data_IF_664275344468
#
_entry.id   IF_664275344468
#
_cell.length_a   1.000
_cell.length_b   1.000
_cell.length_c   1.000
_cell.angle_alpha   90.00
_cell.angle_beta   90.00
_cell.angle_gamma   90.00
#
_symmetry.space_group_name_H-M   'P 1'
#
loop_
_entity.id
_entity.type
_entity.pdbx_description
1 polymer ?
#
# COMPACT_ATOMS: atom_id res chain seq x y z
N UNK A 1 -20.24 66.19 15.10
CA UNK A 1 -18.51 66.42 15.57
C UNK A 1 -19.14 67.07 17.39
N UNK A 2 -18.57 66.84 17.70
CA UNK A 2 -18.19 65.94 18.76
C UNK A 2 -18.46 65.50 20.24
N UNK A 3 -18.54 63.95 20.65
CA UNK A 3 -17.65 63.40 21.42
C UNK A 3 -18.14 61.92 22.05
N UNK A 4 -17.61 61.01 21.57
CA UNK A 4 -16.79 59.42 22.05
C UNK A 4 -17.15 58.99 23.70
N UNK A 5 -17.08 57.97 22.95
CA UNK A 5 -16.58 56.58 24.62
C UNK A 5 -17.93 55.88 24.59
N UNK A 6 -17.84 54.10 24.80
CA UNK A 6 -16.59 53.38 24.43
C UNK A 6 -17.00 51.94 25.03
N UNK A 7 -17.11 50.87 24.01
CA UNK A 7 -17.63 49.61 23.82
C UNK A 7 -17.99 48.62 25.04
N UNK A 8 -18.83 47.96 25.26
CA UNK A 8 -19.20 46.80 26.13
C UNK A 8 -18.07 45.69 26.82
N UNK A 9 -17.41 46.17 27.96
CA UNK A 9 -16.69 44.99 28.39
C UNK A 9 -17.14 43.49 27.84
N UNK A 10 -16.38 42.39 26.71
CA UNK A 10 -16.25 41.70 26.88
C UNK A 10 -15.84 40.37 28.41
N UNK A 11 -16.47 40.03 29.20
CA UNK A 11 -15.65 39.43 30.16
C UNK A 11 -15.15 38.32 29.42
N UNK A 12 -13.97 37.55 30.06
CA UNK A 12 -13.19 36.10 29.44
C UNK A 12 -13.67 35.48 29.64
N UNK A 13 -14.90 34.43 29.52
CA UNK A 13 -15.15 33.22 29.55
C UNK A 13 -13.89 31.99 30.24
N UNK A 14 -13.20 31.91 31.25
CA UNK A 14 -11.98 31.07 32.12
C UNK A 14 -12.74 29.89 31.65
N UNK A 15 -13.09 29.18 30.48
CA UNK A 15 -12.69 27.31 30.87
C UNK A 15 -11.55 27.29 29.54
N UNK A 16 -10.18 27.18 30.70
CA UNK A 16 -8.92 26.18 30.11
C UNK A 16 -9.35 25.44 30.46
N UNK A 17 -9.69 24.47 29.27
CA UNK A 17 -9.60 22.94 29.18
C UNK A 17 -8.37 22.10 30.14
N UNK A 18 -8.50 21.25 30.84
CA UNK A 18 -6.75 21.19 31.18
C UNK A 18 -5.80 20.52 29.95
N UNK A 19 -4.40 20.79 30.61
CA UNK A 19 -3.71 20.38 29.55
C UNK A 19 -3.73 19.48 28.63
N UNK A 20 -4.58 18.18 28.20
CA UNK A 20 -4.52 17.70 27.33
C UNK A 20 -3.74 17.34 26.36
N UNK A 21 -2.89 16.47 26.05
CA UNK A 21 -1.65 16.59 24.75
C UNK A 21 -2.19 17.09 23.40
N UNK A 22 -2.26 18.29 23.47
CA UNK A 22 -3.16 18.57 21.64
C UNK A 22 -1.79 17.92 20.80
N UNK A 23 -1.88 16.96 20.33
CA UNK A 23 -1.32 16.18 19.37
C UNK A 23 -1.58 17.07 18.33
N UNK A 24 -0.56 17.85 17.84
CA UNK A 24 -0.68 19.13 16.76
C UNK A 24 -0.87 17.82 15.68
N UNK A 25 -1.90 18.13 14.99
CA UNK A 25 -2.12 17.05 13.52
C UNK A 25 -0.91 17.26 13.18
N UNK A 26 -0.89 16.18 11.74
CA UNK A 26 0.45 16.14 11.04
C UNK A 26 -0.27 17.30 9.74
N UNK A 27 0.80 17.93 9.75
CA UNK A 27 0.51 19.11 8.59
C UNK A 27 -0.28 18.39 7.35
N UNK A 28 -0.86 19.19 6.32
CA UNK A 28 -1.66 18.68 5.26
C UNK A 28 -1.85 19.80 4.55
N UNK A 29 -1.56 19.13 3.00
CA UNK A 29 -2.22 20.05 2.22
C UNK A 29 -3.44 20.68 2.75
N UNK A 30 -3.51 22.31 2.06
CA UNK A 30 -5.26 22.87 2.04
C UNK A 30 -6.39 22.30 1.15
N UNK A 31 -5.73 21.56 0.28
CA UNK A 31 -6.69 20.40 -1.02
C UNK A 31 -7.15 19.58 -0.36
N UNK A 32 -7.26 19.24 0.85
CA UNK A 32 -7.55 17.77 1.46
C UNK A 32 -8.72 18.38 2.55
N UNK A 33 -9.13 19.93 2.68
CA UNK A 33 -10.05 19.97 3.57
C UNK A 33 -11.08 20.61 2.70
N UNK A 34 -12.63 20.18 2.96
CA UNK A 34 -13.70 20.67 2.00
C UNK A 34 -13.96 22.02 2.87
N UNK A 35 -14.62 22.50 1.69
CA UNK A 35 -15.03 23.96 2.50
C UNK A 35 -16.44 23.80 3.91
N UNK A 36 -15.44 24.74 3.85
CA UNK A 36 -16.66 24.72 5.45
C UNK A 36 -16.27 24.19 6.66
N UNK A 37 -15.42 23.16 6.30
CA UNK A 37 -14.62 21.97 7.48
C UNK A 37 -13.39 21.96 7.97
N UNK A 38 -12.89 22.09 9.28
CA UNK A 38 -12.26 21.71 10.48
C UNK A 38 -11.06 20.76 10.03
N UNK A 39 -11.88 19.71 9.39
CA UNK A 39 -10.67 18.76 9.66
C UNK A 39 -10.84 18.07 8.30
N UNK A 40 -9.28 17.75 7.66
CA UNK A 40 -9.12 17.08 6.62
C UNK A 40 -10.19 15.43 6.65
N UNK A 41 -10.47 15.83 5.00
CA UNK A 41 -11.03 14.34 5.06
C UNK A 41 -10.96 13.31 3.68
N UNK A 42 -9.54 12.99 4.70
CA UNK A 42 -8.96 11.90 4.27
C UNK A 42 -9.53 10.70 5.28
N UNK A 43 -9.22 9.76 5.19
CA UNK A 43 -9.28 8.39 5.96
C UNK A 43 -8.23 8.61 7.02
N UNK A 44 -8.88 8.56 8.26
CA UNK A 44 -8.09 8.04 9.41
C UNK A 44 -8.37 7.33 10.36
N UNK A 45 -8.56 5.73 9.26
CA UNK A 45 -9.54 4.51 9.47
C UNK A 45 -8.50 4.15 10.79
N UNK A 46 -8.62 4.15 12.10
CA UNK A 46 -7.67 2.96 13.09
C UNK A 46 -8.79 1.92 12.54
N UNK A 47 -8.09 1.19 12.29
CA UNK A 47 -8.31 -0.06 13.29
C UNK A 47 -8.06 -0.76 14.43
N UNK A 48 -9.92 -0.52 15.21
CA UNK A 48 -9.82 -0.54 16.12
C UNK A 48 -8.95 -2.33 16.80
N UNK A 49 -9.34 -2.46 18.05
CA UNK A 49 -8.93 -3.74 18.65
C UNK A 49 -10.47 -4.53 17.72
N UNK A 50 -10.97 -4.43 16.27
CA UNK A 50 -11.65 -5.57 15.71
C UNK A 50 -10.63 -6.94 16.05
N UNK A 51 -11.50 -7.52 16.78
CA UNK A 51 -10.81 -8.83 17.03
C UNK A 51 -10.42 -9.32 15.84
N UNK A 52 -9.46 -10.18 16.53
CA UNK A 52 -8.35 -11.13 14.77
C UNK A 52 -9.28 -11.82 14.39
N UNK A 53 -9.90 -12.38 14.99
CA UNK A 53 -11.69 -13.45 14.67
C UNK A 53 -12.10 -13.09 13.14
N UNK A 54 -11.84 -11.91 13.13
CA UNK A 54 -12.40 -11.64 11.36
C UNK A 54 -11.80 -11.39 10.01
N UNK A 55 -10.72 -11.02 10.32
CA UNK A 55 -9.60 -11.04 9.22
C UNK A 55 -9.78 -12.21 8.40
N UNK A 56 -9.09 -11.93 6.63
CA UNK A 56 -8.61 -13.01 5.85
C UNK A 56 -8.15 -12.87 5.07
N UNK A 57 -6.81 -13.00 4.95
CA UNK A 57 -6.11 -13.33 4.78
C UNK A 57 -5.70 -14.53 3.32
N UNK A 58 -5.96 -13.62 2.26
CA UNK A 58 -5.75 -14.13 0.83
C UNK A 58 -4.81 -13.99 0.09
N UNK A 59 -4.45 -15.75 -0.75
CA UNK A 59 -3.25 -15.19 -1.59
C UNK A 59 -3.59 -16.09 -2.58
N UNK A 60 -2.75 -15.45 -4.14
CA UNK A 60 -3.56 -16.08 -5.39
C UNK A 60 -2.72 -15.74 -6.36
N UNK A 61 -2.65 -16.78 -7.03
CA UNK A 61 -1.56 -16.45 -8.59
C UNK A 61 -2.77 -16.07 -9.38
N UNK A 62 -1.55 -14.78 -10.22
CA UNK A 62 -2.96 -14.11 -11.47
C UNK A 62 -2.55 -14.12 -12.59
N UNK A 63 -2.68 -14.02 -13.45
CA UNK A 63 -4.60 -14.09 -13.71
C UNK A 63 -5.00 -15.85 -13.13
N UNK A 64 -4.36 -16.76 -13.49
CA UNK A 64 -5.08 -17.91 -13.72
C UNK A 64 -5.67 -18.59 -12.31
N UNK A 65 -5.32 -17.98 -10.98
CA UNK A 65 -6.34 -18.56 -10.13
C UNK A 65 -7.81 -17.80 -9.99
N UNK A 66 -7.80 -16.97 -10.75
CA UNK A 66 -9.15 -15.42 -10.36
C UNK A 66 -9.78 -15.68 -11.30
N UNK A 67 -11.25 -15.40 -11.78
CA UNK A 67 -12.30 -15.27 -12.58
C UNK A 67 -12.22 -13.97 -13.07
N UNK A 68 -12.40 -13.79 -14.22
CA UNK A 68 -12.35 -12.09 -14.91
C UNK A 68 -13.44 -11.42 -14.07
N UNK A 69 -14.13 -12.08 -13.52
CA UNK A 69 -15.60 -11.21 -12.24
C UNK A 69 -14.92 -11.01 -11.28
N UNK A 70 -14.23 -11.71 -10.63
CA UNK A 70 -13.34 -11.60 -9.27
C UNK A 70 -12.11 -10.57 -9.71
N UNK A 71 -10.87 -11.04 -10.76
CA UNK A 71 -10.11 -9.44 -11.04
C UNK A 71 -10.68 -8.52 -11.61
N UNK A 72 -11.76 -8.25 -12.00
CA UNK A 72 -12.49 -7.22 -11.88
C UNK A 72 -13.09 -6.26 -10.92
N UNK A 73 -13.39 -7.01 -9.51
CA UNK A 73 -14.47 -6.59 -8.43
C UNK A 73 -13.08 -6.39 -7.65
N UNK A 74 -11.63 -7.42 -7.56
CA UNK A 74 -10.65 -6.75 -7.12
C UNK A 74 -9.94 -5.55 -7.18
N UNK A 75 -9.84 -4.95 -8.47
CA UNK A 75 -8.88 -4.50 -9.29
C UNK A 75 -9.84 -2.74 -8.64
N UNK A 76 -11.10 -2.92 -8.50
CA UNK A 76 -12.46 -2.04 -7.87
C UNK A 76 -11.72 -1.95 -6.69
N UNK A 77 -11.70 -2.76 -5.79
CA UNK A 77 -11.01 -2.63 -4.27
C UNK A 77 -10.08 -2.09 -4.35
N UNK A 78 -9.07 -2.50 -4.92
CA UNK A 78 -7.56 -2.72 -4.80
C UNK A 78 -7.17 -0.55 -5.35
N UNK A 79 -8.26 -0.05 -6.28
CA UNK A 79 -8.29 1.20 -6.56
C UNK A 79 -8.53 1.80 -5.13
N UNK A 80 -9.76 1.83 -4.79
CA UNK A 80 -10.64 1.82 -3.79
C UNK A 80 -9.67 2.65 -2.63
N UNK A 81 -8.90 1.25 -2.08
CA UNK A 81 -8.05 1.18 -0.98
C UNK A 81 -6.73 2.27 -1.37
N UNK A 82 -6.22 2.11 -2.36
CA UNK A 82 -4.83 2.61 -2.95
C UNK A 82 -5.26 4.06 -3.08
N UNK A 83 -6.29 4.89 -3.55
CA UNK A 83 -6.54 6.00 -3.36
C UNK A 83 -6.69 6.34 -2.05
N UNK A 84 -7.47 6.09 -1.22
CA UNK A 84 -8.29 6.29 0.51
C UNK A 84 -6.64 7.08 0.98
N UNK A 85 -5.93 5.03 0.99
CA UNK A 85 -4.30 5.42 1.75
C UNK A 85 -3.32 6.60 1.50
N UNK A 86 -3.34 6.59 -0.31
CA UNK A 86 -2.24 6.87 -0.92
C UNK A 86 -2.34 8.61 -0.36
N UNK A 87 -3.57 9.08 -0.69
CA UNK A 87 -3.69 10.76 -0.72
C UNK A 87 -3.23 10.31 1.05
N UNK A 88 -3.77 9.84 2.15
CA UNK A 88 -3.83 10.17 3.47
C UNK A 88 -1.53 10.54 3.49
N UNK A 89 -1.46 10.11 2.69
CA UNK A 89 0.52 9.50 2.99
C UNK A 89 1.01 10.74 2.15
N UNK A 90 0.76 11.20 0.31
CA UNK A 90 0.98 11.59 -0.07
C UNK A 90 0.61 13.47 -0.12
N UNK A 91 -0.61 13.16 0.41
CA UNK A 91 -1.26 14.93 0.81
C UNK A 91 -0.72 15.61 1.92
N UNK A 92 0.52 15.39 2.14
CA UNK A 92 1.92 16.25 3.09
C UNK A 92 2.47 16.97 1.93
N UNK A 93 2.57 18.22 2.73
CA UNK A 93 3.79 19.66 1.97
C UNK A 93 5.06 18.65 1.75
N UNK A 94 5.66 18.01 3.30
CA UNK A 94 6.56 17.55 2.80
C UNK A 94 6.94 16.39 1.64
N UNK A 95 5.98 15.36 1.19
CA UNK A 95 6.16 14.57 0.29
C UNK A 95 6.29 15.49 -0.84
N UNK A 96 4.71 16.34 -1.24
CA UNK A 96 4.97 16.67 -2.49
C UNK A 96 5.60 17.76 -2.95
N UNK A 97 6.33 18.72 -1.85
CA UNK A 97 7.89 19.49 -2.05
C UNK A 97 8.99 18.45 -2.01
N UNK A 98 9.39 17.02 -1.93
CA UNK A 98 10.26 16.44 -1.83
C UNK A 98 10.28 15.23 -3.71
N UNK A 99 8.72 15.65 -4.06
CA UNK A 99 8.24 14.95 -5.01
C UNK A 99 9.20 15.18 -6.18
N UNK A 100 10.13 14.23 -7.41
CA UNK A 100 10.74 14.09 -8.11
C UNK A 100 10.57 15.07 -9.60
N UNK A 101 9.18 14.54 -9.46
CA UNK A 101 7.98 14.78 -10.81
C UNK A 101 7.23 16.24 -10.74
N UNK A 102 6.77 16.25 -9.55
CA UNK A 102 5.63 17.22 -9.64
C UNK A 102 5.87 17.84 -8.25
N UNK A 103 5.79 19.61 -7.73
CA UNK A 103 5.63 19.92 -6.55
C UNK A 103 4.32 20.60 -6.29
N UNK A 104 3.24 20.07 -6.86
CA UNK A 104 1.38 20.70 -6.43
C UNK A 104 0.93 19.38 -6.44
N UNK A 105 -0.04 19.39 -5.31
CA UNK A 105 -0.85 18.25 -4.89
C UNK A 105 -1.77 18.04 -6.14
N UNK A 106 -2.01 18.59 -7.35
CA UNK A 106 -2.56 17.98 -8.39
C UNK A 106 -2.08 16.94 -8.96
N UNK A 107 -1.01 17.41 -9.30
CA UNK A 107 0.42 16.71 -10.52
C UNK A 107 1.21 15.22 -9.31
N UNK A 108 0.89 15.38 -8.01
CA UNK A 108 1.39 14.30 -7.22
C UNK A 108 0.10 13.29 -7.12
N UNK A 109 -1.14 13.48 -7.09
CA UNK A 109 -2.49 13.06 -7.43
C UNK A 109 -2.70 12.30 -8.51
N UNK A 110 -2.05 12.86 -9.96
CA UNK A 110 -2.33 12.59 -11.34
C UNK A 110 -1.51 11.39 -11.27
N UNK A 111 -0.29 11.27 -10.88
CA UNK A 111 1.00 9.85 -10.58
C UNK A 111 0.19 8.85 -10.18
N UNK A 112 -0.54 8.83 -9.04
CA UNK A 112 -1.38 8.15 -8.26
C UNK A 112 -2.59 7.17 -8.92
N UNK A 113 -3.20 8.22 -9.89
CA UNK A 113 -4.29 7.96 -10.65
C UNK A 113 -3.83 7.27 -11.47
N UNK A 114 -2.31 7.85 -12.46
CA UNK A 114 -2.00 6.44 -13.62
C UNK A 114 -1.42 5.57 -12.78
N UNK A 115 -0.81 5.08 -11.44
CA UNK A 115 -0.41 3.87 -10.51
C UNK A 115 -1.71 2.90 -10.57
N UNK A 116 -2.74 3.54 -10.02
CA UNK A 116 -4.51 3.15 -9.52
C UNK A 116 -4.79 2.06 -11.21
N UNK A 117 -4.50 3.21 -12.05
CA UNK A 117 -4.77 2.04 -13.95
C UNK A 117 -4.45 0.93 -14.46
N UNK A 118 -3.14 1.46 -13.75
CA UNK A 118 -1.94 0.10 -14.14
C UNK A 118 -2.20 -1.30 -13.09
N UNK A 119 -3.21 -1.41 -11.69
CA UNK A 119 -3.26 -2.49 -11.37
C UNK A 119 -5.08 -3.10 -12.18
N UNK A 120 -5.87 -2.62 -13.01
CA UNK A 120 -6.37 -3.59 -13.68
C UNK A 120 -5.34 -4.35 -15.10
N UNK A 121 -4.42 -3.78 -15.05
CA UNK A 121 -3.36 -4.28 -16.49
C UNK A 121 -2.17 -5.57 -15.53
N UNK A 122 -2.19 -4.71 -14.39
CA UNK A 122 -1.20 -5.78 -13.59
C UNK A 122 -2.21 -7.40 -13.02
N UNK A 123 -3.51 -7.13 -13.44
CA UNK A 123 -4.55 -8.45 -12.38
C UNK A 123 -4.61 -8.83 -13.82
N UNK A 124 -4.98 -9.00 -14.97
CA UNK A 124 -4.91 -9.51 -16.02
C UNK A 124 -3.60 -10.00 -16.94
N UNK A 125 -2.82 -9.35 -17.13
CA UNK A 125 -1.16 -9.37 -17.84
C UNK A 125 -0.81 -10.67 -17.42
N UNK A 126 -0.69 -11.73 -18.10
CA UNK A 126 0.13 -13.04 -17.97
C UNK A 126 1.31 -13.19 -18.07
N UNK A 127 1.67 -12.57 -16.96
CA UNK A 127 3.50 -12.41 -16.34
C UNK A 127 4.48 -13.30 -16.88
N UNK A 128 3.95 -15.12 -17.16
CA UNK A 128 4.65 -15.70 -16.71
C UNK A 128 4.91 -15.85 -18.70
N UNK A 129 3.74 -16.07 -19.37
CA UNK A 129 3.97 -15.50 -21.03
C UNK A 129 4.61 -14.76 -21.80
N UNK A 130 4.58 -13.53 -20.55
CA UNK A 130 5.39 -12.28 -20.93
C UNK A 130 6.85 -12.30 -20.78
N UNK A 131 7.01 -12.23 -19.51
CA UNK A 131 8.36 -12.30 -18.91
C UNK A 131 9.19 -13.35 -18.23
N UNK A 132 8.43 -14.82 -18.44
CA UNK A 132 8.80 -15.83 -17.41
C UNK A 132 8.70 -15.02 -16.18
N UNK A 133 7.80 -14.69 -15.58
CA UNK A 133 7.51 -14.34 -14.35
C UNK A 133 6.26 -14.84 -13.44
N UNK A 134 6.39 -14.95 -12.09
CA UNK A 134 4.84 -15.74 -11.94
C UNK A 134 4.52 -14.37 -10.84
N UNK A 135 3.20 -14.04 -11.25
CA UNK A 135 2.93 -12.77 -10.30
C UNK A 135 1.37 -13.64 -8.95
N UNK A 136 1.62 -12.52 -7.86
CA UNK A 136 0.22 -13.03 -7.12
C UNK A 136 -0.29 -11.97 -6.63
N UNK A 137 -1.43 -12.18 -5.78
CA UNK A 137 -1.54 -11.16 -5.09
C UNK A 137 -2.29 -11.68 -3.79
N UNK A 138 -1.63 -10.65 -2.60
CA UNK A 138 -2.02 -11.19 -1.07
C UNK A 138 -3.41 -9.90 -0.70
N UNK A 139 -4.21 -10.26 0.05
CA UNK A 139 -4.95 -9.41 0.45
C UNK A 139 -5.68 -9.68 1.55
N UNK A 140 -5.67 -8.71 2.50
CA UNK A 140 -6.32 -9.40 3.66
C UNK A 140 -7.74 -8.21 3.73
N UNK A 141 -8.72 -8.94 4.00
CA UNK A 141 -9.98 -8.68 4.27
C UNK A 141 -10.76 -9.00 5.48
N UNK A 142 -11.43 -7.54 5.59
CA UNK A 142 -12.23 -7.33 6.90
C UNK A 142 -13.75 -7.45 6.66
N UNK A 143 -14.88 -8.04 7.66
CA UNK A 143 -16.55 -7.52 7.61
C UNK A 143 -16.95 -6.08 7.43
N UNK A 144 -17.71 -5.84 7.21
CA UNK A 144 -17.91 -4.23 6.74
C UNK A 144 -18.65 -3.57 7.92
N UNK A 145 -19.01 -4.51 9.01
CA UNK A 145 -19.16 -4.12 10.10
C UNK A 145 -18.34 -3.38 11.30
N UNK A 146 -17.00 -3.53 10.95
CA UNK A 146 -16.01 -2.78 11.36
C UNK A 146 -16.74 -1.26 11.67
N UNK A 147 -16.53 -0.58 12.67
CA UNK A 147 -17.07 0.46 12.42
C UNK A 147 -16.06 1.36 11.61
N UNK A 148 -16.85 2.24 10.87
CA UNK A 148 -15.98 3.53 10.20
C UNK A 148 -16.54 4.90 10.38
N UNK A 149 -15.68 5.73 10.88
CA UNK A 149 -15.77 7.29 10.23
C UNK A 149 -17.14 7.08 9.12
N UNK A 150 -18.13 8.19 9.56
CA UNK A 150 -18.43 8.42 8.22
C UNK A 150 -18.02 8.86 6.95
N UNK A 151 -18.40 8.59 5.92
CA UNK A 151 -18.39 8.86 4.56
C UNK A 151 -16.84 9.42 4.39
N UNK A 152 -16.08 8.33 3.87
CA UNK A 152 -14.59 9.04 2.89
C UNK A 152 -15.32 10.12 1.54
N UNK A 153 -14.84 11.28 1.74
CA UNK A 153 -14.75 11.85 -0.05
C UNK A 153 -14.32 10.87 -1.00
N UNK A 154 -14.74 10.49 -2.01
CA UNK A 154 -14.77 10.05 -3.14
C UNK A 154 -13.64 11.13 -3.89
N UNK A 155 -12.65 11.07 -3.42
CA UNK A 155 -11.56 11.55 -3.98
C UNK A 155 -11.09 11.86 -5.88
N UNK A 156 -11.38 10.63 -6.21
CA UNK A 156 -11.52 10.67 -7.63
C UNK A 156 -12.39 11.19 -8.23
N UNK A 157 -13.54 11.13 -7.66
CA UNK A 157 -14.90 11.80 -8.19
C UNK A 157 -14.78 13.61 -8.00
N UNK A 158 -14.25 13.88 -6.54
CA UNK A 158 -14.02 15.25 -6.69
C UNK A 158 -12.87 15.99 -7.69
N UNK A 159 -11.84 15.06 -7.69
CA UNK A 159 -10.08 15.41 -8.69
C UNK A 159 -10.77 15.18 -10.17
N UNK A 160 -12.27 14.76 -10.75
CA UNK A 160 -12.37 14.94 -11.75
C UNK A 160 -11.48 14.15 -12.69
N UNK A 161 -11.17 12.69 -11.97
CA UNK A 161 -10.72 11.58 -12.63
C UNK A 161 -11.26 10.36 -12.85
N UNK A 162 -10.73 10.09 -14.05
CA UNK A 162 -12.13 8.65 -14.67
C UNK A 162 -11.87 7.71 -13.38
N UNK A 163 -13.51 7.47 -12.81
CA UNK A 163 -13.50 6.26 -12.43
C UNK A 163 -13.37 4.83 -12.86
N UNK A 164 -13.10 3.79 -12.55
CA UNK A 164 -13.40 2.42 -12.65
C UNK A 164 -15.08 2.47 -12.61
N UNK A 165 -15.59 2.22 -13.73
CA UNK A 165 -16.95 1.55 -13.79
C UNK A 165 -17.67 1.06 -12.65
N UNK A 166 -18.12 1.01 -11.54
CA UNK A 166 -18.56 0.60 -10.70
C UNK A 166 -19.05 -0.59 -11.01
N UNK A 167 -18.11 -2.02 -11.29
CA UNK A 167 -18.61 -2.84 -11.19
C UNK A 167 -19.37 -3.13 -10.43
N UNK A 168 -21.03 -3.79 -11.02
CA UNK A 168 -22.17 -4.25 -10.46
C UNK A 168 -21.67 -5.12 -9.11
N UNK A 169 -22.21 -4.65 -7.67
CA UNK A 169 -21.88 -5.32 -6.43
C UNK A 169 -22.54 -7.20 -7.30
N UNK A 170 -22.16 -7.93 -7.61
CA UNK A 170 -22.52 -9.33 -7.41
C UNK A 170 -23.15 -9.77 -6.27
N UNK A 171 -24.20 -10.43 -5.80
CA UNK A 171 -24.90 -10.78 -4.95
C UNK A 171 -24.34 -11.74 -4.36
N UNK A 172 -23.31 -12.52 -5.38
CA UNK A 172 -22.70 -13.54 -5.31
C UNK A 172 -22.89 -14.74 -4.11
N UNK A 173 -24.18 -15.57 -4.57
CA UNK A 173 -25.34 -16.54 -4.53
C UNK A 173 -23.79 -17.72 -4.39
N UNK A 174 -22.66 -17.85 -4.82
CA UNK A 174 -22.10 -18.96 -5.11
C UNK A 174 -21.53 -19.81 -3.76
N UNK A 175 -22.38 -20.95 -3.48
CA UNK A 175 -21.19 -21.72 -2.72
C UNK A 175 -20.02 -22.26 -3.23
N UNK A 176 -18.84 -21.93 -2.70
CA UNK A 176 -17.33 -21.80 -3.28
C UNK A 176 -16.19 -21.08 -2.26
N UNK A 177 -14.90 -21.39 -2.50
CA UNK A 177 -14.13 -20.18 -2.30
C UNK A 177 -14.24 -19.54 -3.48
N UNK A 178 -14.30 -17.96 -2.52
CA UNK A 178 -14.16 -16.77 -3.26
C UNK A 178 -13.11 -16.12 -3.00
N UNK A 179 -12.31 -15.45 -3.83
CA UNK A 179 -11.16 -14.41 -3.60
C UNK A 179 -11.54 -13.53 -3.06
N UNK A 180 -12.33 -13.01 -3.58
CA UNK A 180 -13.37 -10.95 -3.23
C UNK A 180 -14.21 -12.07 -2.62
N UNK A 181 -14.58 -11.00 -1.42
CA UNK A 181 -15.50 -11.46 0.04
C UNK A 181 -16.37 -10.31 -0.36
N UNK A 182 -17.50 -10.87 -0.49
CA UNK A 182 -18.77 -10.23 -0.54
C UNK A 182 -19.22 -9.70 1.03
N UNK A 183 -19.71 -8.82 1.18
CA UNK A 183 -19.76 -8.10 2.63
C UNK A 183 -18.62 -7.90 3.25
N UNK A 184 -17.47 -7.89 2.79
CA UNK A 184 -16.31 -7.62 3.13
C UNK A 184 -15.51 -6.51 2.52
N UNK A 185 -14.61 -5.59 3.06
CA UNK A 185 -13.83 -4.50 2.74
C UNK A 185 -12.43 -4.85 2.55
N UNK A 186 -11.25 -4.58 1.52
CA UNK A 186 -10.01 -4.90 1.29
C UNK A 186 -9.07 -3.72 2.31
N UNK A 187 -8.17 -4.33 3.09
CA UNK A 187 -7.75 -3.58 4.59
C UNK A 187 -6.09 -3.21 3.66
N UNK A 188 -5.97 -4.28 3.32
CA UNK A 188 -4.30 -4.15 2.71
C UNK A 188 -4.62 -5.20 1.41
N UNK A 189 -3.57 -5.06 0.68
CA UNK A 189 -3.11 -5.62 -0.16
C UNK A 189 -2.08 -5.42 -0.96
N UNK A 190 -1.04 -6.02 -1.66
CA UNK A 190 0.19 -6.46 -2.42
C UNK A 190 -0.02 -7.31 -3.70
N UNK A 191 0.54 -6.82 -4.66
CA UNK A 191 0.89 -7.31 -5.97
C UNK A 191 2.60 -7.67 -6.08
N UNK A 192 2.74 -9.37 -6.01
CA UNK A 192 4.09 -9.53 -6.06
C UNK A 192 4.48 -10.05 -7.24
N UNK A 193 5.58 -10.14 -7.87
CA UNK A 193 6.23 -10.61 -9.21
C UNK A 193 7.29 -11.87 -8.02
N UNK A 194 7.35 -13.08 -8.68
CA UNK A 194 8.66 -13.65 -8.54
C UNK A 194 9.46 -13.56 -9.81
N UNK A 195 10.36 -14.21 -9.78
CA UNK A 195 11.16 -14.69 -10.98
C UNK A 195 11.77 -16.14 -10.56
N UNK A 196 11.16 -16.79 -11.16
CA UNK A 196 11.84 -18.57 -10.68
C UNK A 196 12.97 -18.52 -11.39
N UNK A 197 14.01 -17.91 -11.98
CA UNK A 197 14.78 -18.11 -12.54
C UNK A 197 16.07 -17.73 -11.66
N UNK A 198 15.80 -16.39 -11.16
CA UNK A 198 16.96 -16.04 -10.05
C UNK A 198 16.39 -15.87 -8.80
N UNK A 199 15.30 -16.41 -8.24
CA UNK A 199 14.78 -16.17 -7.07
C UNK A 199 14.09 -15.05 -6.01
N UNK A 200 14.48 -13.95 -7.00
CA UNK A 200 14.02 -12.83 -6.31
C UNK A 200 13.05 -12.46 -6.23
N UNK A 201 12.09 -11.62 -5.76
CA UNK A 201 10.68 -11.18 -5.43
C UNK A 201 10.80 -9.51 -5.51
N UNK A 202 9.52 -9.01 -6.18
CA UNK A 202 9.79 -8.06 -6.60
C UNK A 202 8.13 -7.62 -5.90
N UNK A 203 8.02 -6.33 -5.18
CA UNK A 203 6.98 -5.42 -4.57
C UNK A 203 6.58 -4.44 -5.34
N UNK A 204 5.63 -4.30 -5.87
CA UNK A 204 5.14 -2.97 -7.26
C UNK A 204 3.95 -2.30 -6.46
N UNK A 205 3.42 -2.49 -5.89
CA UNK A 205 2.21 -1.94 -5.68
C UNK A 205 1.82 -2.59 -4.67
N UNK A 206 0.81 -2.02 -3.35
CA UNK A 206 0.36 -2.47 -2.49
C UNK A 206 -0.69 -0.77 -1.44
N UNK A 207 -1.83 -0.99 -1.18
CA UNK A 207 -2.25 -0.11 -0.79
C UNK A 207 -2.37 -0.60 1.18
N UNK A 208 -2.14 -0.37 2.14
CA UNK A 208 -1.57 -0.76 3.15
C UNK A 208 -2.18 -0.05 4.28
N UNK A 209 -3.49 -0.33 4.67
CA UNK A 209 -4.20 0.41 5.91
C UNK A 209 -3.61 -0.34 7.46
N UNK A 210 -2.68 -1.31 7.45
CA UNK A 210 -1.93 -1.76 8.19
C UNK A 210 -0.61 -0.79 8.53
N UNK A 211 -0.12 0.27 9.23
CA UNK A 211 0.98 1.36 9.24
C UNK A 211 2.02 0.44 9.33
N UNK A 212 3.18 0.27 8.41
CA UNK A 212 4.39 -0.15 8.16
C UNK A 212 5.06 0.12 9.19
N UNK A 213 4.84 0.51 10.73
CA UNK A 213 5.66 1.02 11.48
C UNK A 213 5.68 -0.56 12.43
N UNK A 214 4.27 -0.90 12.59
CA UNK A 214 4.11 -1.65 13.79
C UNK A 214 4.39 -3.26 13.24
N UNK A 215 5.85 -3.92 14.16
CA UNK A 215 6.50 -4.84 14.04
C UNK A 215 5.56 -6.18 13.90
N UNK A 216 4.45 -5.94 14.82
CA UNK A 216 4.07 -7.19 15.55
C UNK A 216 2.81 -7.27 14.10
N UNK A 217 2.49 -6.40 13.64
CA UNK A 217 0.96 -6.62 13.31
C UNK A 217 0.79 -5.91 11.82
N UNK A 218 2.17 -4.93 11.57
CA UNK A 218 2.29 -4.35 10.13
C UNK A 218 2.54 -5.55 8.35
N UNK A 219 3.04 -4.72 7.45
CA UNK A 219 3.20 -5.12 6.18
C UNK A 219 3.86 -6.23 6.22
N UNK A 220 5.23 -6.55 6.99
CA UNK A 220 5.80 -7.83 6.87
C UNK A 220 5.03 -9.34 7.39
N UNK A 221 4.30 -9.37 8.12
CA UNK A 221 3.49 -10.23 8.54
C UNK A 221 2.71 -10.74 7.39
N UNK A 222 1.78 -9.79 7.12
CA UNK A 222 1.12 -10.02 5.47
C UNK A 222 1.62 -10.19 4.39
N UNK A 223 2.75 -10.06 4.49
CA UNK A 223 3.79 -10.21 3.09
C UNK A 223 4.41 -11.54 3.54
N UNK A 224 4.24 -12.51 4.50
CA UNK A 224 4.60 -13.80 4.61
C UNK A 224 3.63 -14.53 3.96
N UNK A 225 2.44 -14.15 3.95
CA UNK A 225 1.48 -15.09 3.67
C UNK A 225 2.01 -15.44 2.00
N UNK A 226 2.10 -14.24 1.52
CA UNK A 226 2.42 -14.26 -0.45
C UNK A 226 4.07 -15.10 0.08
N UNK A 227 4.87 -14.95 0.73
CA UNK A 227 6.35 -15.96 0.14
C UNK A 227 5.92 -17.36 0.61
N UNK A 228 5.10 -17.64 1.34
CA UNK A 228 4.62 -18.78 1.74
C UNK A 228 3.91 -19.92 1.04
N UNK A 229 3.50 -19.11 0.29
CA UNK A 229 2.85 -19.81 -0.97
C UNK A 229 3.82 -19.38 -2.25
N UNK A 230 4.47 -18.72 -2.56
CA UNK A 230 5.29 -18.69 -3.64
C UNK A 230 6.48 -19.76 -3.16
N UNK A 231 7.04 -20.02 -2.06
CA UNK A 231 7.95 -20.89 -2.04
C UNK A 231 7.20 -22.66 -1.60
N UNK A 232 5.64 -22.32 -1.49
CA UNK A 232 5.44 -23.87 -1.67
C UNK A 232 5.29 -24.54 -3.56
N UNK A 233 4.55 -22.72 -4.09
CA UNK A 233 4.90 -23.38 -5.40
C UNK A 233 5.98 -23.54 -6.22
N UNK A 234 7.45 -22.75 -5.64
CA UNK A 234 8.92 -22.96 -6.09
C UNK A 234 8.74 -24.63 -5.68
N UNK A 235 8.59 -25.00 -4.49
CA UNK A 235 9.01 -26.30 -4.22
C UNK A 235 7.87 -27.67 -5.24
N UNK A 236 7.18 -26.91 -5.43
CA UNK A 236 5.94 -28.09 -6.17
C UNK A 236 6.17 -28.23 -7.71
N UNK A 237 7.36 -27.04 -8.26
CA UNK A 237 7.69 -26.99 -9.58
C UNK A 237 8.90 -28.01 -10.01
N UNK A 238 7.96 -28.70 -11.28
CA UNK A 238 9.36 -29.96 -11.59
C UNK A 238 10.25 -29.66 -13.00
N UNK A 239 11.04 -28.54 -12.66
CA UNK A 239 11.78 -27.64 -13.39
C UNK A 239 12.95 -28.96 -13.14
N UNK A 240 14.33 -28.75 -14.18
CA UNK A 240 15.78 -29.41 -14.32
C UNK A 240 16.17 -28.33 -14.61
N UNK A 241 17.59 -27.27 -13.65
CA UNK A 241 17.38 -27.51 -12.50
C UNK A 241 16.22 -26.99 -11.45
N UNK A 242 16.29 -27.57 -10.42
CA UNK A 242 14.83 -26.96 -9.34
C UNK A 242 14.94 -25.27 -9.78
N UNK A 243 13.63 -24.44 -8.93
CA UNK A 243 14.04 -22.82 -9.11
C UNK A 243 14.94 -22.76 -7.51
N UNK A 244 15.62 -21.96 -7.89
CA UNK A 244 16.87 -21.24 -6.62
C UNK A 244 15.73 -20.98 -5.50
N UNK A 245 16.49 -21.45 -4.25
CA UNK A 245 15.22 -20.66 -2.86
C UNK A 245 15.40 -18.71 -3.29
N UNK A 246 14.27 -18.66 -2.60
CA UNK A 246 14.02 -17.17 -2.83
C UNK A 246 14.88 -16.71 -1.49
N UNK A 247 15.86 -15.55 -2.13
CA UNK A 247 17.03 -15.00 -1.87
C UNK A 247 16.86 -13.66 -1.77
N UNK A 248 16.40 -12.71 -2.10
CA UNK A 248 16.33 -11.56 -2.19
C UNK A 248 14.63 -10.64 -2.34
N UNK A 249 14.02 -9.64 -1.80
CA UNK A 249 12.85 -9.10 -1.86
C UNK A 249 13.43 -7.82 -1.99
N UNK A 250 12.22 -7.18 -3.29
CA UNK A 250 12.58 -5.80 -3.83
C UNK A 250 11.28 -5.14 -3.46
N UNK A 251 11.77 -3.97 -3.32
CA UNK A 251 10.34 -2.65 -3.00
C UNK A 251 10.22 -1.45 -4.18
N UNK A 252 9.44 -1.16 -4.75
CA UNK A 252 9.54 -0.30 -5.48
C UNK A 252 9.12 1.47 -4.69
N UNK A 253 9.79 2.31 -4.18
CA UNK A 253 9.24 3.34 -3.61
C UNK A 253 8.79 3.98 -4.19
N UNK A 254 7.44 4.52 -3.90
CA UNK A 254 6.60 5.80 -3.86
C UNK A 254 6.68 6.36 -2.79
N UNK A 255 6.90 6.51 -1.65
CA UNK A 255 6.34 7.37 -0.43
C UNK A 255 7.61 8.42 -0.21
N UNK A 256 9.01 8.58 -0.86
CA UNK A 256 9.69 9.52 -0.80
C UNK A 256 11.36 8.42 -0.13
N UNK A 257 12.42 8.59 -1.16
CA UNK A 257 13.66 7.86 -0.10
C UNK A 257 13.51 7.97 1.73
N UNK A 258 13.34 9.51 1.80
CA UNK A 258 13.58 8.83 3.39
C UNK A 258 12.30 8.27 4.24
N UNK A 259 11.29 8.37 3.78
CA UNK A 259 10.15 7.78 4.37
C UNK A 259 10.09 6.25 4.28
N UNK A 260 10.89 5.83 3.10
CA UNK A 260 10.84 4.27 2.81
C UNK A 260 12.24 3.96 3.29
N UNK A 261 12.98 4.27 3.77
CA UNK A 261 14.32 4.02 4.51
C UNK A 261 13.80 3.71 6.13
N UNK A 262 13.09 4.88 6.71
CA UNK A 262 12.37 5.00 8.13
C UNK A 262 11.45 3.45 8.37
N UNK A 263 10.40 3.67 7.55
CA UNK A 263 9.36 2.47 7.53
C UNK A 263 10.17 1.25 7.44
N UNK A 264 10.96 0.76 6.24
CA UNK A 264 11.92 -0.54 5.73
C UNK A 264 13.60 -0.85 6.03
N UNK A 265 14.02 0.49 6.64
CA UNK A 265 15.36 0.48 6.66
C UNK A 265 15.27 -0.92 8.62
N UNK A 266 14.52 -0.71 8.76
CA UNK A 266 14.64 -1.75 10.30
C UNK A 266 14.19 -3.39 9.91
N UNK A 267 14.33 -3.82 8.62
CA UNK A 267 14.08 -4.84 7.71
C UNK A 267 15.21 -5.12 7.47
N UNK A 268 15.82 -4.35 7.20
CA UNK A 268 17.27 -4.55 6.74
C UNK A 268 17.27 -4.22 5.20
N UNK A 269 16.12 -3.46 4.98
CA UNK A 269 15.92 -2.93 3.30
C UNK A 269 17.22 -1.77 2.93
N UNK A 270 17.50 -1.47 1.83
CA UNK A 270 18.48 -0.47 1.55
C UNK A 270 17.78 -0.08 -0.01
N UNK A 271 19.07 1.39 -0.44
CA UNK A 271 18.84 1.24 -1.83
C UNK A 271 19.39 0.00 -2.60
N UNK A 272 18.80 0.10 -3.72
CA UNK A 272 19.20 -1.07 -4.33
C UNK A 272 20.63 -0.79 -4.88
N UNK A 273 21.22 0.46 -5.60
CA UNK A 273 22.50 0.83 -5.61
C UNK A 273 23.63 0.35 -4.38
N UNK A 274 23.38 0.73 -2.68
CA UNK A 274 23.83 0.11 -2.37
C UNK A 274 24.27 -1.25 -1.84
N UNK A 275 23.28 -1.83 -1.78
CA UNK A 275 22.98 -3.54 -2.01
C UNK A 275 23.92 -4.31 -2.62
N UNK A 276 24.28 -3.72 -3.76
CA UNK A 276 24.61 -4.33 -5.54
C UNK A 276 26.45 -4.08 -4.83
N UNK A 277 26.76 -2.72 -4.14
CA UNK A 277 28.47 -2.42 -3.90
C UNK A 277 28.71 -4.09 -2.58
N UNK A 278 27.16 -4.18 -1.59
CA UNK A 278 27.68 -5.31 -0.87
C UNK A 278 28.01 -6.75 -1.15
N UNK A 279 27.18 -6.50 -2.80
CA UNK A 279 26.69 -8.02 -2.85
C UNK A 279 27.03 -8.24 -4.21
N UNK A 280 28.19 -7.87 -4.98
CA UNK A 280 29.33 -7.57 -6.40
C UNK A 280 29.04 -8.85 -6.88
N UNK A 281 28.71 -10.28 -6.87
CA UNK A 281 28.43 -10.88 -7.28
C UNK A 281 26.85 -11.37 -8.00
N UNK A 282 25.88 -10.31 -7.87
CA UNK A 282 24.72 -9.68 -8.18
C UNK A 282 25.16 -9.12 -9.63
N UNK A 283 24.12 -9.23 -10.59
CA UNK A 283 23.40 -8.64 -11.52
C UNK A 283 22.69 -7.42 -11.55
N UNK A 284 22.42 -6.62 -11.93
CA UNK A 284 21.38 -5.60 -11.76
C UNK A 284 20.15 -5.91 -12.79
N UNK A 285 20.96 -6.83 -13.73
CA UNK A 285 19.65 -6.99 -14.65
C UNK A 285 18.63 -7.81 -13.87
N UNK A 286 18.85 -8.65 -13.28
CA UNK A 286 17.81 -9.62 -12.80
C UNK A 286 16.94 -8.96 -11.31
N UNK A 287 17.36 -7.63 -11.19
CA UNK A 287 16.55 -6.82 -10.27
C UNK A 287 15.81 -5.91 -11.56
N UNK A 288 15.99 -5.63 -12.91
CA UNK A 288 15.67 -4.83 -13.71
C UNK A 288 14.74 -5.66 -14.46
N UNK A 289 15.08 -6.98 -14.51
CA UNK A 289 13.88 -7.97 -15.29
C UNK A 289 12.41 -8.08 -14.25
N UNK A 290 12.75 -7.97 -12.85
CA UNK A 290 11.51 -8.15 -12.08
C UNK A 290 10.45 -7.21 -11.89
N UNK A 291 11.10 -5.85 -12.15
CA UNK A 291 10.72 -4.91 -12.20
C UNK A 291 9.65 -4.10 -13.21
N UNK A 292 10.85 -4.71 -14.72
CA UNK A 292 10.45 -4.65 -16.17
C UNK A 292 8.88 -4.78 -16.38
N UNK A 293 8.16 -6.40 -15.74
CA UNK A 293 7.00 -6.67 -15.55
C UNK A 293 5.65 -5.90 -15.30
N UNK A 294 6.52 -4.90 -14.58
CA UNK A 294 5.35 -3.72 -14.10
C UNK A 294 5.29 -2.41 -14.31
N UNK A 295 5.85 -2.12 -15.63
CA UNK A 295 6.29 -1.37 -16.56
C UNK A 295 6.85 0.16 -15.44
N UNK A 296 7.42 -0.25 -14.47
CA UNK A 296 8.20 0.53 -13.39
C UNK A 296 9.03 1.20 -13.97
N UNK A 297 9.89 1.34 -15.56
CA UNK A 297 10.24 2.47 -15.69
C UNK A 297 9.93 4.24 -15.76
N UNK A 298 8.96 3.82 -15.70
CA UNK A 298 8.34 5.13 -15.31
C UNK A 298 8.10 5.91 -13.75
N UNK A 299 8.04 4.66 -12.47
CA UNK A 299 6.92 4.88 -11.50
C UNK A 299 8.29 4.33 -10.51
N UNK A 300 9.46 4.20 -10.41
CA UNK A 300 10.32 4.10 -9.30
C UNK A 300 11.02 4.90 -9.13
N UNK A 301 10.09 6.60 -8.61
CA UNK A 301 10.45 7.90 -8.81
C UNK A 301 11.45 8.61 -7.46
N UNK A 302 11.43 6.95 -6.48
CA UNK A 302 12.56 7.79 -5.65
C UNK A 302 13.34 6.57 -5.06
N UNK A 303 13.15 5.49 -6.39
CA UNK A 303 14.34 4.47 -5.94
C UNK A 303 13.84 3.04 -5.96
N UNK A 304 14.45 2.05 -5.53
CA UNK A 304 14.09 0.50 -6.01
C UNK A 304 15.00 0.05 -3.86
N UNK A 305 13.96 -0.11 -2.97
CA UNK A 305 14.99 -0.88 -2.07
C UNK A 305 14.87 -2.75 -1.85
N UNK A 306 16.21 -2.84 -1.54
CA UNK A 306 16.36 -4.54 -1.64
C UNK A 306 16.62 -5.25 -0.53
N UNK A 307 16.39 -5.92 0.48
CA UNK A 307 16.94 -6.51 1.57
C UNK A 307 17.28 -8.24 1.02
N UNK A 308 17.96 -9.06 1.99
CA UNK A 308 17.70 -10.17 2.18
C UNK A 308 16.40 -11.06 3.06
N UNK A 309 15.83 -11.96 2.48
CA UNK A 309 14.41 -12.48 3.08
C UNK A 309 14.93 -13.11 4.61
N UNK A 310 15.64 -13.37 4.53
CA UNK A 310 16.21 -14.07 5.84
C UNK A 310 16.54 -12.84 7.07
N UNK A 311 16.84 -11.48 6.48
CA UNK A 311 17.09 -10.27 7.33
C UNK A 311 15.77 -10.07 7.76
N UNK A 312 14.77 -9.91 6.95
CA UNK A 312 13.54 -9.62 6.98
C UNK A 312 12.55 -10.12 7.95
N UNK A 313 12.53 -11.55 7.99
CA UNK A 313 12.07 -12.49 9.14
C UNK A 313 12.88 -12.46 10.36
N UNK A 314 14.14 -12.78 10.12
CA UNK A 314 14.92 -12.50 11.34
C UNK A 314 14.56 -11.59 12.53
N UNK A 315 13.98 -10.42 12.29
CA UNK A 315 13.95 -9.03 12.39
C UNK A 315 12.58 -9.25 13.19
N UNK A 316 11.20 -10.80 12.72
CA UNK A 316 10.50 -10.43 13.10
C UNK A 316 10.51 -11.62 14.37
N UNK A 317 11.34 -12.38 14.31
CA UNK A 317 11.90 -13.45 15.39
C UNK A 317 12.25 -12.97 16.55
N UNK A 318 13.41 -12.02 16.63
CA UNK A 318 14.20 -11.58 17.83
C UNK A 318 13.28 -11.03 18.98
N UNK A 319 12.13 -10.31 18.43
CA UNK A 319 11.54 -9.61 19.36
C UNK A 319 10.28 -9.99 20.01
N UNK A 320 10.17 -11.18 19.62
CA UNK A 320 9.12 -12.20 20.28
C UNK A 320 9.11 -12.68 21.68
N UNK A 321 10.73 -12.50 22.50
CA UNK A 321 10.83 -12.73 23.93
C UNK A 321 10.75 -11.82 24.97
N UNK A 322 11.25 -10.43 24.44
CA UNK A 322 10.94 -9.72 25.54
C UNK A 322 9.67 -9.04 25.74
N UNK A 323 9.23 -9.88 26.61
CA UNK A 323 8.02 -9.74 27.49
C UNK A 323 8.29 -9.34 28.69
#
# INVERSE_FOLDING_TARGET
MPCHQSPAHLTPNSSTPPPGSRRAGKWRSIEVFLPGRRNCSLSHFRMGSASESGLQVRVAEIPAELSATERRALAAACKRLYFGYSLGLHAVPEIIEAHPTSRTFCGVMSIHNVHARLIDEWLEADAMAMFGLRRYIVADWAPRNIARPPSQVDWRKLLEFAGPEEAEEDTGDGEGWQFVLFGSDLLDYAIVQWDPESGIICIASGGYHRVMTDRRSGVMPFLAHALSRIDADRRGMRSRPPPPPIAHVTFAVSLGAKKAMTSLGHFGFVPLKQYLVCHPDLDTAVFDRVQRGFGHEADSQFGVVVARVRDVFASLESHGDDR
#
